data_IF_122258494025
#
_entry.id   IF_122258494025
#
_cell.length_a   1.000
_cell.length_b   1.000
_cell.length_c   1.000
_cell.angle_alpha   90.00
_cell.angle_beta   90.00
_cell.angle_gamma   90.00
#
_symmetry.space_group_name_H-M   'P 1'
#
loop_
_entity.id
_entity.type
_entity.pdbx_description
1 polymer ?
#
# COMPACT_ATOMS: atom_id res chain seq x y z
N UNK A 1 -17.69 -34.23 50.58
CA UNK A 1 -17.82 -32.90 49.76
C UNK A 1 -16.36 -31.82 49.29
N UNK A 2 -15.69 -32.57 48.51
CA UNK A 2 -14.37 -32.29 48.46
C UNK A 2 -14.80 -31.12 46.86
N UNK A 3 -14.12 -29.78 47.32
CA UNK A 3 -14.59 -28.95 46.32
C UNK A 3 -14.07 -29.12 44.81
N UNK A 4 -14.75 -29.13 43.82
CA UNK A 4 -14.27 -28.86 42.30
C UNK A 4 -14.06 -27.88 42.26
N UNK A 5 -12.93 -27.25 42.44
CA UNK A 5 -12.04 -25.71 42.40
C UNK A 5 -10.88 -25.97 42.18
N UNK A 6 -10.28 -26.19 41.30
CA UNK A 6 -8.80 -25.64 40.39
C UNK A 6 -8.50 -24.91 39.42
N UNK A 7 -9.89 -25.85 38.45
CA UNK A 7 -9.25 -25.90 36.75
C UNK A 7 -10.08 -24.74 36.13
N UNK A 8 -11.18 -24.38 36.59
CA UNK A 8 -12.06 -23.29 36.07
C UNK A 8 -11.69 -21.95 36.57
N UNK A 9 -10.61 -21.93 37.76
CA UNK A 9 -9.87 -20.35 37.38
C UNK A 9 -8.96 -20.29 36.92
N UNK A 10 -8.10 -21.28 36.69
CA UNK A 10 -7.06 -21.30 35.53
C UNK A 10 -7.58 -20.58 34.43
N UNK A 11 -8.37 -21.47 33.56
CA UNK A 11 -8.72 -20.93 32.49
C UNK A 11 -9.18 -19.76 32.56
N UNK A 12 -10.01 -19.18 33.35
CA UNK A 12 -10.51 -17.77 33.91
C UNK A 12 -9.61 -16.66 33.37
N UNK A 13 -8.29 -17.42 34.26
CA UNK A 13 -6.78 -15.87 34.04
C UNK A 13 -6.39 -16.70 32.78
N UNK A 14 -6.02 -17.54 32.06
CA UNK A 14 -5.50 -17.56 30.85
C UNK A 14 -5.94 -16.76 29.91
N UNK A 15 -7.59 -17.18 29.76
CA UNK A 15 -8.45 -16.30 28.78
C UNK A 15 -8.60 -14.80 29.45
N UNK A 16 -8.53 -14.24 30.35
CA UNK A 16 -8.44 -12.68 30.76
C UNK A 16 -7.03 -12.28 30.72
N UNK A 17 -6.24 -12.81 30.74
CA UNK A 17 -4.51 -12.54 30.39
C UNK A 17 -4.57 -12.30 28.82
N UNK A 18 -5.15 -13.53 27.93
CA UNK A 18 -5.16 -13.79 26.09
C UNK A 18 -6.11 -12.08 26.30
N UNK A 19 -7.14 -12.29 27.00
CA UNK A 19 -8.05 -10.98 26.52
C UNK A 19 -7.20 -9.62 26.95
N UNK A 20 -6.60 -9.42 27.64
CA UNK A 20 -5.86 -7.83 28.18
C UNK A 20 -4.43 -7.91 27.02
N UNK A 21 -3.70 -9.29 26.69
CA UNK A 21 -2.54 -8.93 25.64
C UNK A 21 -3.31 -8.48 24.23
N UNK A 22 -4.01 -9.57 24.07
CA UNK A 22 -5.43 -9.02 22.91
C UNK A 22 -5.38 -7.49 22.65
N UNK A 23 -6.36 -6.60 23.51
CA UNK A 23 -6.61 -5.34 23.71
C UNK A 23 -5.25 -4.52 23.75
N UNK A 24 -4.55 -4.53 24.33
CA UNK A 24 -3.42 -3.90 24.44
C UNK A 24 -3.17 -3.99 22.77
N UNK A 25 -2.57 -5.15 22.18
CA UNK A 25 -2.20 -5.36 21.13
C UNK A 25 -2.96 -4.48 19.80
N UNK A 26 -4.36 -4.19 20.31
CA UNK A 26 -5.29 -3.83 19.19
C UNK A 26 -4.86 -2.25 19.47
N UNK A 27 -4.65 -1.75 20.57
CA UNK A 27 -4.42 -0.02 21.11
C UNK A 27 -3.10 -0.43 20.58
N UNK A 28 -2.20 -0.51 20.48
CA UNK A 28 -0.75 -0.07 19.63
C UNK A 28 -0.78 -0.28 18.21
N UNK A 29 -1.54 -1.56 17.95
CA UNK A 29 -1.90 -1.35 16.33
C UNK A 29 -2.84 -0.06 15.91
N UNK A 30 -3.84 0.16 16.56
CA UNK A 30 -4.53 1.29 16.18
C UNK A 30 -4.34 2.48 15.78
N UNK A 31 -3.07 2.37 16.82
CA UNK A 31 -2.39 3.89 17.26
C UNK A 31 -1.45 4.04 16.25
N UNK A 32 -0.96 2.87 15.09
CA UNK A 32 0.13 2.70 14.20
C UNK A 32 -0.58 3.12 13.20
N UNK A 33 -2.05 2.34 13.03
CA UNK A 33 -2.96 2.17 11.52
C UNK A 33 -3.58 3.53 11.64
N UNK A 34 -4.29 4.09 12.18
CA UNK A 34 -5.26 5.18 12.16
C UNK A 34 -4.48 6.31 11.74
N UNK A 35 -3.00 6.97 12.25
CA UNK A 35 -2.41 7.61 11.40
C UNK A 35 -1.47 7.42 9.97
N UNK A 36 -1.64 5.96 10.05
CA UNK A 36 -1.17 5.66 8.65
C UNK A 36 -2.21 5.82 7.60
N UNK A 37 -4.24 5.34 7.78
CA UNK A 37 -4.62 5.81 6.71
C UNK A 37 -5.03 7.55 6.80
N UNK A 38 -4.29 8.18 7.55
CA UNK A 38 -4.72 9.58 7.23
C UNK A 38 -3.69 9.73 6.04
N UNK A 39 -2.26 9.54 6.23
CA UNK A 39 -1.33 9.43 5.32
C UNK A 39 -1.75 9.11 3.60
N UNK A 40 -2.59 7.67 3.67
CA UNK A 40 -2.89 6.98 2.53
C UNK A 40 -3.88 7.83 2.32
N UNK A 41 -4.62 8.18 2.57
CA UNK A 41 -6.00 9.43 2.65
C UNK A 41 -5.70 10.13 1.86
N UNK A 42 -4.43 11.31 2.52
CA UNK A 42 -4.00 12.72 2.49
C UNK A 42 -2.93 12.36 1.17
N UNK A 43 -2.59 11.01 0.50
CA UNK A 43 -1.49 10.85 -0.40
C UNK A 43 -2.82 10.41 -1.85
N UNK A 44 -3.77 10.09 -1.66
CA UNK A 44 -4.81 10.30 -2.72
C UNK A 44 -5.44 11.14 -2.88
N UNK A 45 -6.03 11.95 -1.93
CA UNK A 45 -6.55 13.36 -2.07
C UNK A 45 -5.14 14.32 -3.10
N UNK A 46 -3.96 14.43 -2.77
CA UNK A 46 -3.41 14.78 -3.44
C UNK A 46 -3.24 14.80 -4.94
N UNK A 47 -3.77 13.29 -5.55
CA UNK A 47 -4.49 13.27 -6.81
C UNK A 47 -5.78 13.81 -7.17
N UNK A 48 -6.81 13.79 -6.46
CA UNK A 48 -7.82 14.10 -6.57
C UNK A 48 -8.08 15.40 -6.73
N UNK A 49 -7.62 16.43 -6.06
CA UNK A 49 -7.83 17.67 -5.48
C UNK A 49 -7.45 18.30 -7.18
N UNK A 50 -6.52 18.18 -7.57
CA UNK A 50 -5.95 18.68 -9.30
C UNK A 50 -7.32 18.91 -10.23
N UNK A 51 -7.48 17.41 -10.31
CA UNK A 51 -8.71 16.80 -11.17
C UNK A 51 -9.86 17.63 -11.28
N UNK A 52 -10.86 17.93 -9.54
CA UNK A 52 -11.91 19.17 -8.95
C UNK A 52 -11.33 20.22 -9.52
N UNK A 53 -10.26 20.71 -9.56
CA UNK A 53 -10.06 22.15 -10.18
C UNK A 53 -9.88 22.17 -11.59
N UNK A 54 -9.48 21.31 -12.06
CA UNK A 54 -9.30 21.12 -13.68
C UNK A 54 -10.85 20.82 -14.59
N UNK A 55 -11.95 20.50 -13.72
CA UNK A 55 -13.09 20.51 -14.15
C UNK A 55 -13.88 21.45 -14.18
N UNK A 56 -13.27 22.60 -13.51
CA UNK A 56 -13.67 23.88 -13.98
C UNK A 56 -13.22 24.85 -14.59
N UNK A 57 -12.39 24.17 -15.35
CA UNK A 57 -11.58 24.71 -16.60
C UNK A 57 -12.11 24.50 -18.14
N UNK A 58 -12.69 23.07 -18.23
CA UNK A 58 -13.51 22.23 -19.29
C UNK A 58 -13.01 21.36 -19.42
N UNK A 59 -14.39 20.02 -20.14
CA UNK A 59 -14.35 18.82 -20.47
C UNK A 59 -12.99 18.25 -20.56
N UNK A 60 -12.76 19.28 -22.11
CA UNK A 60 -11.24 18.69 -22.12
C UNK A 60 -9.93 18.65 -21.41
N UNK A 61 -9.97 19.47 -20.58
CA UNK A 61 -8.89 19.56 -19.80
C UNK A 61 -8.87 18.62 -18.47
N UNK A 62 -10.08 18.20 -17.82
CA UNK A 62 -10.68 17.17 -16.98
C UNK A 62 -10.05 15.88 -17.67
N UNK A 63 -10.67 15.77 -19.09
CA UNK A 63 -10.37 14.43 -19.76
C UNK A 63 -8.86 14.11 -19.81
N UNK A 64 -8.28 14.84 -20.72
CA UNK A 64 -7.14 14.88 -21.07
C UNK A 64 -6.12 14.30 -19.24
N UNK A 65 -6.54 15.08 -18.73
CA UNK A 65 -5.38 14.99 -17.20
C UNK A 65 -5.72 13.85 -16.37
N UNK A 66 -7.35 13.37 -16.30
CA UNK A 66 -7.66 12.43 -15.86
C UNK A 66 -7.02 10.90 -16.50
N UNK A 67 -7.33 11.14 -18.13
CA UNK A 67 -6.57 10.01 -18.69
C UNK A 67 -4.85 9.78 -18.76
N UNK A 68 -4.63 10.74 -18.43
CA UNK A 68 -2.88 10.70 -18.34
C UNK A 68 -2.35 10.51 -16.93
N UNK A 69 -3.32 10.71 -15.86
CA UNK A 69 -2.72 10.46 -14.61
C UNK A 69 -3.43 8.96 -14.51
N UNK A 70 -4.45 8.62 -15.39
CA UNK A 70 -4.45 7.05 -14.95
C UNK A 70 -3.52 6.29 -15.39
N UNK A 71 -3.07 6.61 -16.86
CA UNK A 71 -1.72 5.89 -17.77
C UNK A 71 -0.96 5.81 -17.06
N UNK A 72 -0.19 7.22 -16.12
CA UNK A 72 0.88 6.99 -15.46
C UNK A 72 0.86 6.66 -14.47
N UNK A 73 -0.35 6.16 -13.69
CA UNK A 73 -0.22 5.37 -12.25
C UNK A 73 -0.14 4.14 -12.82
N UNK A 74 -1.10 3.84 -13.68
CA UNK A 74 -0.39 2.39 -14.19
C UNK A 74 1.10 1.91 -14.30
N UNK A 75 1.64 2.85 -15.43
CA UNK A 75 2.96 2.41 -16.18
C UNK A 75 4.01 3.28 -15.17
N UNK A 76 3.69 3.85 -14.44
CA UNK A 76 4.63 4.64 -13.80
C UNK A 76 4.68 4.51 -12.03
N UNK A 77 3.54 5.00 -11.44
CA UNK A 77 3.35 4.63 -10.29
C UNK A 77 3.56 3.61 -9.26
N UNK A 78 2.45 3.00 -9.98
CA UNK A 78 2.46 1.61 -9.50
C UNK A 78 3.39 0.76 -9.70
N UNK A 79 4.24 0.38 -10.76
CA UNK A 79 5.68 -0.18 -10.86
C UNK A 79 6.58 0.33 -9.24
N UNK A 80 6.82 1.55 -9.71
CA UNK A 80 7.94 2.12 -8.76
C UNK A 80 7.29 1.91 -7.07
N UNK A 81 5.94 2.21 -6.96
CA UNK A 81 5.44 1.85 -5.33
C UNK A 81 5.58 0.04 -5.35
N UNK A 82 5.29 -0.52 -6.48
CA UNK A 82 5.31 -1.83 -6.03
C UNK A 82 7.11 -2.50 -5.73
N UNK A 83 7.85 -2.41 -7.01
CA UNK A 83 9.31 -2.08 -6.62
C UNK A 83 9.85 -1.60 -5.11
N UNK A 84 9.23 -0.90 -4.55
CA UNK A 84 9.82 -0.24 -3.11
C UNK A 84 9.16 -0.67 -2.13
N UNK A 85 8.18 -1.16 -2.10
CA UNK A 85 7.04 -1.91 -1.39
C UNK A 85 8.88 -3.43 -0.96
N UNK A 86 9.34 -4.05 -1.65
CA UNK A 86 10.49 -5.03 -1.22
C UNK A 86 11.17 -4.34 0.14
N UNK A 87 10.83 -2.98 0.07
CA UNK A 87 11.54 -2.27 1.09
C UNK A 87 10.97 -2.58 2.25
N UNK A 88 9.57 -3.05 2.81
CA UNK A 88 9.04 -3.07 3.98
C UNK A 88 9.36 -4.43 4.79
N UNK A 89 9.64 -5.68 3.38
CA UNK A 89 10.00 -7.22 3.85
C UNK A 89 12.16 -6.11 4.58
N UNK A 90 12.88 -5.50 3.94
CA UNK A 90 14.10 -5.47 3.94
C UNK A 90 14.57 -5.45 5.33
N UNK A 91 13.52 -4.07 5.52
CA UNK A 91 13.80 -2.51 6.06
C UNK A 91 13.33 -3.06 7.60
N UNK A 92 11.78 -3.77 7.52
CA UNK A 92 11.88 -4.31 9.05
C UNK A 92 12.20 -5.93 9.65
N UNK A 93 12.67 -6.47 8.82
CA UNK A 93 13.55 -7.52 9.19
C UNK A 93 14.77 -7.03 9.77
N UNK A 94 15.58 -5.75 8.75
CA UNK A 94 16.24 -5.41 9.70
C UNK A 94 16.48 -4.57 10.99
N UNK A 95 15.53 -3.83 11.15
CA UNK A 95 15.11 -3.20 11.76
C UNK A 95 14.79 -4.37 13.34
N UNK A 96 14.22 -4.82 13.09
CA UNK A 96 14.07 -6.18 14.09
C UNK A 96 14.57 -7.21 14.28
N UNK A 97 15.80 -7.50 13.48
CA UNK A 97 17.43 -7.74 13.93
C UNK A 97 18.35 -6.66 14.89
N UNK A 98 18.03 -5.94 14.82
CA UNK A 98 18.83 -4.31 15.14
C UNK A 98 20.09 -4.12 14.42
N UNK A 99 19.68 -4.13 13.18
CA UNK A 99 20.52 -4.16 12.05
C UNK A 99 20.82 -2.93 11.18
N UNK A 100 20.55 -2.13 11.66
CA UNK A 100 20.41 -0.30 11.78
C UNK A 100 21.50 0.13 10.52
N UNK A 101 22.40 -0.34 10.33
CA UNK A 101 23.31 -0.01 9.28
C UNK A 101 22.66 -0.50 7.78
N UNK A 102 22.28 -1.14 7.73
CA UNK A 102 21.57 -2.47 6.50
C UNK A 102 20.60 -1.70 6.33
N UNK A 103 19.54 -1.02 7.25
CA UNK A 103 18.33 -0.27 7.31
C UNK A 103 18.73 0.64 6.26
N UNK A 104 19.56 1.71 6.25
CA UNK A 104 19.75 2.34 5.20
C UNK A 104 19.90 2.32 4.46
N UNK A 105 21.47 0.95 4.04
CA UNK A 105 22.48 0.84 2.91
C UNK A 105 20.93 -0.06 2.05
N UNK A 106 19.85 -0.94 2.53
CA UNK A 106 18.76 -1.18 2.02
C UNK A 106 17.99 -0.06 0.84
N UNK A 107 17.52 0.94 1.73
CA UNK A 107 17.24 2.38 1.78
C UNK A 107 17.85 3.21 0.22
N UNK A 108 18.83 3.38 0.32
CA UNK A 108 20.26 3.90 -0.70
C UNK A 108 20.04 2.86 -1.79
N UNK A 109 20.29 1.86 -2.04
CA UNK A 109 20.16 0.77 -2.95
C UNK A 109 18.94 0.60 -3.45
N UNK A 110 17.28 0.82 -2.82
CA UNK A 110 16.28 1.33 -3.80
C UNK A 110 16.17 2.15 -4.17
N UNK A 111 16.83 3.75 -3.78
CA UNK A 111 16.42 4.87 -4.32
C UNK A 111 17.68 4.65 -5.87
N UNK A 112 19.05 4.06 -6.00
CA UNK A 112 19.39 3.89 -6.88
C UNK A 112 19.21 2.95 -8.10
N UNK A 113 18.37 1.59 -7.37
CA UNK A 113 18.10 0.86 -8.28
C UNK A 113 16.25 1.45 -8.87
N UNK A 114 15.79 2.26 -8.34
CA UNK A 114 14.53 2.73 -8.76
C UNK A 114 14.53 4.29 -9.83
N UNK A 115 15.69 4.81 -9.46
CA UNK A 115 16.03 5.66 -10.47
C UNK A 115 16.56 5.38 -11.64
N UNK A 116 16.86 4.32 -12.21
CA UNK A 116 17.36 3.55 -13.00
C UNK A 116 15.73 2.92 -13.56
N UNK A 117 14.82 2.67 -13.46
CA UNK A 117 13.40 2.48 -13.45
C UNK A 117 12.59 3.14 -13.92
N UNK A 118 12.69 4.75 -13.62
CA UNK A 118 12.27 5.75 -14.11
C UNK A 118 12.52 6.44 -15.41
N UNK A 119 13.95 5.89 -16.06
CA UNK A 119 14.50 6.20 -17.19
C UNK A 119 13.55 5.62 -18.11
N UNK A 120 13.07 4.15 -18.19
CA UNK A 120 12.02 3.79 -19.23
C UNK A 120 10.35 4.02 -19.39
N UNK A 121 10.59 4.32 -18.12
CA UNK A 121 8.84 5.14 -17.85
C UNK A 121 9.19 6.02 -18.37
N UNK A 122 9.95 7.33 -18.28
CA UNK A 122 9.85 8.58 -18.72
C UNK A 122 9.72 8.43 -20.33
N UNK A 123 10.67 7.52 -20.62
CA UNK A 123 10.27 7.32 -22.18
C UNK A 123 9.58 7.07 -22.65
N UNK A 124 8.55 6.02 -21.47
CA UNK A 124 7.33 5.52 -22.55
C UNK A 124 6.30 6.99 -22.19
N UNK A 125 6.23 7.83 -21.59
CA UNK A 125 5.47 8.70 -21.05
C UNK A 125 5.45 10.27 -22.05
N UNK A 126 6.86 10.40 -22.77
CA UNK A 126 6.87 11.11 -23.98
C UNK A 126 6.34 10.87 -25.05
N UNK A 127 5.57 9.28 -25.09
CA UNK A 127 5.19 8.51 -26.06
C UNK A 127 3.67 8.55 -25.92
N UNK A 128 3.06 9.14 -24.78
CA UNK A 128 1.95 9.24 -23.90
C UNK A 128 0.50 9.53 -25.51
N UNK A 129 1.37 10.60 -25.88
CA UNK A 129 -0.30 11.24 -27.11
C UNK A 129 -0.07 10.02 -28.29
N UNK A 130 0.65 9.26 -28.44
CA UNK A 130 0.72 8.70 -29.76
C UNK A 130 -0.11 7.12 -29.36
N UNK A 131 0.64 6.94 -27.77
CA UNK A 131 -0.17 5.74 -27.32
C UNK A 131 -1.51 6.05 -27.07
N UNK A 132 -2.36 7.17 -26.90
CA UNK A 132 -3.70 7.33 -26.46
C UNK A 132 -4.44 7.20 -27.95
N UNK A 133 -3.81 7.65 -29.02
CA UNK A 133 -3.79 7.73 -30.48
C UNK A 133 -4.15 6.20 -31.04
N UNK A 134 -3.29 5.16 -30.43
CA UNK A 134 -3.36 3.78 -31.27
C UNK A 134 -4.86 3.72 -30.00
N UNK A 135 -5.00 3.86 -28.92
CA UNK A 135 -5.85 3.17 -28.39
C UNK A 135 -7.28 3.42 -29.02
N UNK A 136 -8.00 4.73 -29.47
CA UNK A 136 -8.69 5.07 -30.38
C UNK A 136 -9.22 6.56 -29.66
N UNK A 137 -8.41 6.94 -28.66
CA UNK A 137 -8.57 8.59 -28.23
C UNK A 137 -8.99 9.68 -29.15
N UNK A 138 -9.56 10.33 -28.56
CA UNK A 138 -9.55 11.45 -29.84
C UNK A 138 -8.14 12.68 -29.93
N UNK A 139 -8.06 12.96 -31.01
CA UNK A 139 -6.42 13.51 -31.38
C UNK A 139 -6.26 15.08 -30.28
N UNK A 140 -7.22 15.91 -29.80
CA UNK A 140 -7.29 16.90 -29.03
C UNK A 140 -7.00 16.15 -27.80
N UNK A 141 -7.79 15.25 -27.17
CA UNK A 141 -7.34 15.06 -25.40
C UNK A 141 -5.96 14.18 -25.66
N UNK A 142 -5.85 13.23 -26.31
CA UNK A 142 -4.39 12.76 -26.41
C UNK A 142 -3.26 13.43 -26.45
N UNK A 143 -3.25 15.07 -27.11
CA UNK A 143 -2.73 15.54 -27.63
C UNK A 143 -2.18 16.28 -25.86
N UNK A 144 -3.07 16.77 -25.44
CA UNK A 144 -3.39 17.59 -24.23
C UNK A 144 -2.73 16.79 -22.75
N UNK A 145 -3.40 15.65 -23.47
CA UNK A 145 -2.98 14.70 -22.41
C UNK A 145 -1.29 13.82 -22.47
N UNK A 146 -0.78 14.16 -23.37
CA UNK A 146 0.93 13.96 -23.74
C UNK A 146 1.27 15.23 -23.03
N UNK A 147 0.89 16.46 -23.59
CA UNK A 147 1.64 17.60 -22.79
C UNK A 147 1.70 17.46 -21.23
N UNK A 148 0.68 16.63 -20.52
CA UNK A 148 0.48 16.51 -19.12
C UNK A 148 1.42 15.83 -19.14
N UNK A 149 1.56 14.28 -19.21
CA UNK A 149 2.30 13.39 -18.65
C UNK A 149 4.05 13.68 -19.21
N UNK A 150 4.32 14.66 -20.06
CA UNK A 150 6.16 14.93 -20.20
C UNK A 150 6.13 16.05 -18.96
N UNK A 151 5.31 16.88 -18.65
CA UNK A 151 5.02 17.49 -17.12
C UNK A 151 5.52 16.99 -15.68
N UNK A 152 4.77 15.73 -16.02
CA UNK A 152 5.03 14.49 -15.34
C UNK A 152 5.97 13.82 -14.60
N UNK A 153 6.88 13.50 -15.77
CA UNK A 153 8.30 12.92 -15.79
C UNK A 153 9.12 13.23 -14.59
N UNK A 154 9.71 14.73 -14.16
CA UNK A 154 10.23 15.17 -13.13
C UNK A 154 9.52 14.86 -11.29
N UNK A 155 8.40 14.18 -11.67
CA UNK A 155 7.49 13.97 -10.90
C UNK A 155 8.09 12.46 -9.93
N UNK A 156 8.77 12.06 -10.80
CA UNK A 156 8.84 10.46 -10.76
C UNK A 156 10.06 10.29 -10.11
N UNK A 157 11.59 10.84 -9.99
CA UNK A 157 12.48 11.20 -9.09
C UNK A 157 12.23 11.36 -7.41
N UNK A 158 11.65 12.82 -6.99
CA UNK A 158 11.06 12.93 -5.95
C UNK A 158 10.13 12.19 -5.15
N UNK A 159 9.16 11.56 -6.45
CA UNK A 159 8.60 10.03 -5.73
C UNK A 159 9.06 8.86 -5.19
N UNK A 160 9.95 8.66 -6.25
CA UNK A 160 10.88 7.25 -5.65
C UNK A 160 11.69 7.51 -4.41
N UNK A 161 12.25 9.05 -4.23
CA UNK A 161 13.08 9.16 -2.79
C UNK A 161 11.67 9.42 -1.97
N UNK A 162 11.16 9.63 -1.70
CA UNK A 162 9.94 9.98 -0.93
C UNK A 162 9.22 8.55 -0.34
N UNK A 163 8.60 7.44 -1.35
CA UNK A 163 8.32 6.55 -1.20
C UNK A 163 9.61 5.06 -0.36
N UNK A 164 10.42 5.80 -0.95
CA UNK A 164 11.45 4.97 -0.02
C UNK A 164 12.06 4.86 1.20
N UNK A 165 12.04 6.68 1.51
CA UNK A 165 12.20 7.17 2.72
C UNK A 165 10.80 6.81 3.84
N UNK A 166 9.57 6.77 3.44
CA UNK A 166 8.21 6.49 4.01
C UNK A 166 8.50 5.26 4.19
N UNK A 167 8.89 4.31 3.19
CA UNK A 167 9.31 2.72 3.81
C UNK A 167 10.42 2.74 4.90
N UNK A 168 11.46 3.79 4.76
CA UNK A 168 12.42 3.12 5.83
C UNK A 168 12.01 4.10 7.49
N UNK A 169 11.01 4.94 7.67
CA UNK A 169 10.20 5.56 8.22
C UNK A 169 8.98 4.71 9.17
N UNK A 170 8.81 4.20 8.49
CA UNK A 170 7.67 3.22 8.14
C UNK A 170 7.95 1.83 9.37
N UNK A 171 8.85 1.40 9.00
CA UNK A 171 9.72 -0.03 9.72
C UNK A 171 10.27 0.42 11.16
N UNK A 172 9.91 1.87 10.98
CA UNK A 172 11.05 2.08 12.91
C UNK A 172 9.54 2.77 13.50
N UNK A 173 8.34 2.56 13.40
CA UNK A 173 7.08 2.66 13.64
C UNK A 173 7.37 4.62 13.39
N UNK A 174 7.99 5.00 12.92
CA UNK A 174 8.21 6.76 13.14
C UNK A 174 6.77 7.40 12.05
N UNK A 175 5.82 7.17 12.54
CA UNK A 175 4.87 7.28 11.88
C UNK A 175 4.01 9.10 12.48
N UNK A 176 4.52 9.59 13.34
CA UNK A 176 4.14 11.28 13.03
C UNK A 176 5.20 12.13 12.47
N UNK A 177 6.14 12.09 12.12
CA UNK A 177 6.31 12.67 10.82
C UNK A 177 6.21 12.29 9.41
N UNK A 178 5.64 11.19 9.23
CA UNK A 178 5.25 11.04 7.84
C UNK A 178 3.81 11.59 7.76
N UNK A 179 2.64 11.34 8.88
CA UNK A 179 1.64 12.08 9.20
C UNK A 179 1.52 13.92 8.97
N UNK A 180 2.74 14.60 9.17
CA UNK A 180 2.69 15.76 8.83
C UNK A 180 3.15 16.28 7.87
N UNK A 181 4.00 15.49 7.02
CA UNK A 181 4.69 15.86 5.76
C UNK A 181 3.52 15.41 4.90
N UNK A 182 2.36 14.63 5.43
CA UNK A 182 1.77 14.09 4.19
C UNK A 182 0.49 15.08 4.61
N UNK A 183 0.01 15.34 5.30
CA UNK A 183 -1.22 16.71 5.91
C UNK A 183 -0.86 17.63 5.33
N UNK A 184 0.60 18.57 5.69
CA UNK A 184 1.49 19.75 5.17
C UNK A 184 1.21 19.75 3.73
N UNK A 185 1.94 18.50 2.81
CA UNK A 185 1.83 17.92 1.33
C UNK A 185 0.13 18.69 0.90
N UNK A 186 -0.65 18.34 1.42
CA UNK A 186 -1.72 18.29 0.98
C UNK A 186 -2.56 19.43 1.26
N UNK A 187 -2.60 20.40 2.08
CA UNK A 187 -2.60 21.77 2.38
C UNK A 187 -1.89 22.55 1.17
N UNK A 188 -0.68 22.60 1.26
CA UNK A 188 0.23 23.02 -0.05
C UNK A 188 -0.32 23.14 -1.20
N UNK A 189 -0.60 21.72 -1.63
CA UNK A 189 -1.34 20.86 -3.06
C UNK A 189 -2.62 22.08 -3.10
N UNK A 190 -3.24 22.02 -2.22
CA UNK A 190 -4.31 22.57 -2.84
C UNK A 190 -4.64 23.85 -3.03
N UNK A 191 -3.48 24.70 -2.20
CA UNK A 191 -3.39 26.01 -2.23
C UNK A 191 -2.69 26.54 -3.75
N UNK A 192 -1.13 25.69 -3.55
CA UNK A 192 -0.51 26.29 -4.90
C UNK A 192 -1.30 25.57 -5.99
N UNK A 193 -2.42 24.78 -6.11
CA UNK A 193 -2.70 24.11 -7.27
C UNK A 193 -3.98 25.31 -8.03
N UNK A 194 -4.92 26.11 -7.05
CA UNK A 194 -5.52 27.00 -6.70
C UNK A 194 -4.80 28.32 -7.64
N UNK A 195 -3.74 28.82 -6.69
CA UNK A 195 -3.22 29.74 -7.52
C UNK A 195 -2.55 29.51 -9.10
N UNK A 196 -2.26 28.09 -9.49
CA UNK A 196 -1.74 28.32 -10.70
C UNK A 196 -2.03 28.14 -11.64
N UNK A 197 -3.65 27.21 -11.40
CA UNK A 197 -4.65 26.84 -12.22
C UNK A 197 -5.09 28.26 -12.51
N UNK A 198 -6.03 28.95 -11.41
CA UNK A 198 -7.01 29.69 -11.84
C UNK A 198 -6.31 31.91 -11.61
N UNK A 199 -5.21 31.48 -10.67
CA UNK A 199 -4.81 32.96 -10.80
C UNK A 199 -3.48 33.22 -11.55
N UNK A 200 -2.84 32.27 -12.33
CA UNK A 200 -1.61 32.28 -13.08
C UNK A 200 -2.00 31.94 -14.67
N UNK A 201 -3.66 31.55 -14.87
CA UNK A 201 -3.93 30.49 -15.88
C UNK A 201 -3.15 30.22 -16.60
N UNK A 202 -2.39 29.14 -15.63
CA UNK A 202 -1.49 27.68 -16.40
C UNK A 202 -2.51 26.51 -16.63
N UNK A 203 -3.47 26.44 -16.65
CA UNK A 203 -4.70 25.01 -16.74
C UNK A 203 -3.68 23.98 -16.81
N UNK A 204 -4.61 22.89 -17.49
CA UNK A 204 -3.08 21.50 -16.98
C UNK A 204 -1.65 21.86 -16.31
N UNK A 205 -1.34 22.60 -17.22
CA UNK A 205 0.31 22.75 -17.04
C UNK A 205 0.66 23.12 -16.04
N UNK A 206 -0.16 23.83 -15.09
CA UNK A 206 -0.05 24.71 -13.24
C UNK A 206 -0.34 23.14 -12.66
N UNK A 207 -1.31 22.42 -12.92
CA UNK A 207 -1.61 21.30 -12.61
C UNK A 207 -0.39 20.08 -11.87
N UNK A 208 0.12 19.82 -13.60
CA UNK A 208 1.02 19.00 -13.25
C UNK A 208 2.74 19.52 -12.53
N UNK A 209 2.46 20.88 -12.80
CA UNK A 209 3.48 21.83 -12.27
C UNK A 209 3.28 21.73 -10.24
N UNK A 210 2.45 21.71 -10.20
CA UNK A 210 1.70 22.11 -8.65
C UNK A 210 2.61 20.55 -7.72
N UNK A 211 1.96 19.70 -8.80
CA UNK A 211 1.97 18.31 -8.35
C UNK A 211 3.67 17.80 -8.23
N UNK A 212 4.83 18.33 -9.15
CA UNK A 212 5.97 18.51 -8.71
C UNK A 212 6.81 18.90 -7.89
N UNK A 213 6.29 20.11 -8.07
CA UNK A 213 6.78 21.22 -6.42
C UNK A 213 6.09 20.68 -5.17
N UNK A 214 5.14 19.86 -5.32
CA UNK A 214 5.01 19.39 -3.83
C UNK A 214 5.67 18.31 -3.63
N UNK A 215 5.22 17.46 -4.73
CA UNK A 215 6.10 16.38 -4.42
C UNK A 215 8.00 16.25 -4.23
N UNK A 216 8.16 17.58 -4.43
CA UNK A 216 9.96 17.94 -4.68
C UNK A 216 10.18 17.96 -2.84
N UNK A 217 9.02 18.98 -2.42
CA UNK A 217 9.33 19.51 -1.25
C UNK A 217 9.26 17.94 -0.01
N UNK A 218 7.97 17.41 -0.25
CA UNK A 218 7.32 16.52 0.68
C UNK A 218 8.83 15.40 0.93
N UNK A 219 9.44 14.86 -0.35
CA UNK A 219 11.04 14.24 -0.27
C UNK A 219 12.32 14.82 0.49
N UNK A 220 12.00 16.39 0.39
CA UNK A 220 13.14 16.73 0.61
C UNK A 220 12.97 17.14 2.41
N UNK A 221 11.38 16.71 2.80
CA UNK A 221 11.73 16.93 4.19
C UNK A 221 11.47 15.92 4.60
N UNK A 222 11.14 14.73 4.09
CA UNK A 222 11.32 12.79 4.51
C UNK A 222 12.82 12.78 4.87
N UNK A 223 13.56 13.54 3.63
CA UNK A 223 14.71 13.11 3.70
C UNK A 223 15.77 14.05 5.23
N UNK A 224 15.48 15.28 5.50
CA UNK A 224 15.61 16.08 6.78
C UNK A 224 15.64 15.07 7.80
N UNK A 225 14.15 14.62 7.84
CA UNK A 225 13.69 13.53 8.92
C UNK A 225 14.57 12.41 8.79
N UNK A 226 14.92 11.65 7.76
CA UNK A 226 15.75 10.76 8.01
C UNK A 226 16.68 11.12 8.30
N UNK A 227 17.75 11.90 8.34
CA UNK A 227 19.20 12.11 8.51
C UNK A 227 19.47 12.48 10.06
N UNK A 228 18.06 13.43 10.62
CA UNK A 228 17.62 13.52 12.08
C UNK A 228 17.67 11.97 12.59
N UNK A 229 16.59 11.14 11.86
CA UNK A 229 16.46 9.83 12.94
C UNK A 229 17.64 9.19 13.21
N UNK A 230 18.59 8.93 12.15
CA UNK A 230 19.61 8.13 11.84
C UNK A 230 20.52 8.26 12.53
N UNK A 231 20.71 10.15 13.10
CA UNK A 231 21.83 10.50 14.28
C UNK A 231 21.47 10.10 15.76
N UNK A 232 19.92 10.44 15.69
CA UNK A 232 19.06 10.04 17.03
C UNK A 232 19.19 8.42 17.40
N UNK A 233 18.95 7.54 16.26
CA UNK A 233 19.03 6.04 16.51
C UNK A 233 20.60 5.51 17.19
N UNK A 234 21.50 6.52 16.13
CA UNK A 234 22.96 5.95 16.50
C UNK A 234 23.33 6.18 18.03
N UNK A 235 22.77 7.02 18.66
CA UNK A 235 23.15 7.58 19.82
C UNK A 235 21.96 6.87 20.95
N UNK A 236 20.72 6.28 20.59
CA UNK A 236 20.22 5.68 21.70
C UNK A 236 20.06 4.06 21.70
N UNK A 237 20.57 3.29 20.17
CA UNK A 237 20.26 1.88 20.18
C UNK A 237 21.66 1.34 20.75
N UNK A 238 23.03 2.21 21.89
CA UNK A 238 24.38 1.23 22.65
C UNK A 238 23.44 0.63 23.58
N UNK A 239 21.54 0.85 23.98
CA UNK A 239 20.82 0.53 25.62
C UNK A 239 20.12 -0.40 25.55
N UNK A 240 19.11 -0.66 24.40
CA UNK A 240 17.70 -1.51 24.23
C UNK A 240 17.88 -2.44 23.03
N UNK A 241 17.79 -3.34 23.40
CA UNK A 241 16.76 -4.37 22.33
C UNK A 241 17.32 -4.89 21.30
N UNK A 242 17.35 -6.57 21.80
CA UNK A 242 17.02 -7.82 21.33
C UNK A 242 16.15 -8.26 21.80
N UNK A 243 14.83 -8.17 21.50
CA UNK A 243 14.00 -9.15 22.45
C UNK A 243 13.52 -9.94 21.35
N UNK A 244 13.70 -11.06 21.03
CA UNK A 244 13.24 -11.93 20.45
C UNK A 244 11.54 -12.90 20.75
N UNK A 245 10.94 -12.44 20.46
CA UNK A 245 9.30 -13.36 21.04
C UNK A 245 8.69 -13.61 20.16
N UNK A 246 8.43 -14.75 19.16
CA UNK A 246 7.48 -15.29 18.20
C UNK A 246 6.11 -15.54 18.62
N UNK A 247 5.98 -15.91 19.60
CA UNK A 247 4.40 -16.05 20.07
C UNK A 247 3.42 -14.43 20.46
N UNK A 248 4.34 -13.18 20.30
CA UNK A 248 3.73 -12.30 19.85
C UNK A 248 3.41 -11.68 18.90
N UNK A 249 4.15 -11.97 17.89
CA UNK A 249 3.69 -11.75 16.56
C UNK A 249 2.54 -12.70 15.95
N UNK A 250 2.38 -13.60 16.20
CA UNK A 250 1.27 -14.24 16.18
C UNK A 250 -0.08 -13.45 16.54
N UNK A 251 -0.24 -13.24 17.68
CA UNK A 251 -1.49 -12.20 18.38
C UNK A 251 -1.44 -10.86 18.00
N UNK A 252 -0.01 -10.56 17.32
CA UNK A 252 -0.30 -9.14 16.43
C UNK A 252 -0.89 -9.17 15.08
N UNK A 253 -0.89 -10.36 14.37
CA UNK A 253 -1.67 -10.99 12.95
C UNK A 253 -2.95 -11.03 13.40
N UNK A 254 -3.46 -12.05 14.22
CA UNK A 254 -4.76 -11.82 14.78
C UNK A 254 -5.62 -11.13 14.89
N UNK A 255 -4.80 -9.40 15.81
CA UNK A 255 -5.70 -8.57 15.97
C UNK A 255 -5.56 -7.47 14.71
N UNK A 256 -4.43 -7.90 13.78
CA UNK A 256 -4.52 -6.75 12.54
C UNK A 256 -5.61 -7.07 12.06
N UNK A 257 -5.67 -8.79 11.83
CA UNK A 257 -6.73 -9.97 10.72
C UNK A 257 -8.15 -8.64 11.37
N UNK A 258 -8.62 -9.12 12.66
CA UNK A 258 -9.62 -8.59 13.16
C UNK A 258 -10.06 -7.04 13.06
N UNK A 259 -9.00 -6.56 13.44
CA UNK A 259 -9.18 -4.91 12.90
C UNK A 259 -9.30 -4.73 11.37
N UNK A 260 -8.80 -5.26 10.13
CA UNK A 260 -9.47 -5.08 9.38
C UNK A 260 -10.23 -5.24 8.49
N UNK A 261 -10.95 -6.54 8.69
CA UNK A 261 -12.29 -7.44 8.87
C UNK A 261 -13.25 -6.10 9.87
N UNK A 262 -13.19 -5.89 10.39
CA UNK A 262 -14.09 -4.78 11.09
C UNK A 262 -14.18 -3.23 10.61
N UNK A 263 -12.97 -2.61 9.98
CA UNK A 263 -12.85 -1.74 9.22
C UNK A 263 -13.93 -1.84 7.65
N UNK A 264 -13.42 -3.23 6.93
CA UNK A 264 -14.06 -3.24 5.99
C UNK A 264 -15.53 -3.46 5.36
N UNK A 265 -15.48 -4.40 6.71
CA UNK A 265 -17.39 -4.47 6.93
C UNK A 265 -18.19 -3.09 6.91
N UNK A 266 -17.75 -2.01 8.05
CA UNK A 266 -18.21 -0.76 8.37
C UNK A 266 -18.33 -0.36 7.22
N UNK A 267 -17.06 0.02 6.27
CA UNK A 267 -16.80 0.35 5.55
C UNK A 267 -17.93 0.40 4.14
N UNK A 268 -18.23 -1.26 4.05
CA UNK A 268 -19.14 -1.59 3.12
C UNK A 268 -20.60 -1.58 3.70
N UNK A 269 -21.18 -1.48 4.84
CA UNK A 269 -22.17 -1.55 5.16
C UNK A 269 -22.40 0.36 5.53
N UNK A 270 -21.73 1.56 5.55
CA UNK A 270 -21.98 2.69 5.42
C UNK A 270 -22.32 2.87 3.69
N UNK A 271 -21.39 2.23 2.59
CA UNK A 271 -21.52 2.59 1.62
C UNK A 271 -22.86 1.88 1.08
N UNK A 272 -23.43 0.83 1.16
CA UNK A 272 -24.50 0.61 0.99
C UNK A 272 -25.90 0.70 1.62
N UNK A 273 -25.48 1.71 2.65
CA UNK A 273 -26.49 2.46 3.40
C UNK A 273 -26.72 3.82 2.67
N UNK A 274 -25.54 4.41 2.73
CA UNK A 274 -26.01 5.45 1.53
C UNK A 274 -26.01 5.36 -0.25
N UNK A 275 -25.98 4.28 -0.70
CA UNK A 275 -26.24 4.09 -1.90
C UNK A 275 -27.38 4.79 -2.75
N UNK A 276 -28.20 5.99 -2.34
CA UNK A 276 -28.97 6.10 -3.06
C UNK A 276 -28.55 7.54 -2.95
N UNK A 277 -27.86 7.87 -2.54
CA UNK A 277 -27.18 9.56 -2.07
C UNK A 277 -26.02 9.81 -2.40
N UNK A 278 -24.98 8.76 -2.51
CA UNK A 278 -23.84 9.28 -2.96
C UNK A 278 -22.92 9.22 -4.10
N UNK A 279 -24.01 9.16 -5.03
CA UNK A 279 -23.79 9.16 -6.43
C UNK A 279 -24.10 10.91 -7.08
N UNK A 280 -25.00 11.32 -6.00
CA UNK A 280 -25.01 13.03 -5.93
C UNK A 280 -23.58 13.38 -5.66
N UNK A 281 -22.27 13.16 -5.17
CA UNK A 281 -21.23 13.62 -4.75
C UNK A 281 -20.62 13.72 -5.99
N UNK A 282 -20.77 13.02 -7.32
CA UNK A 282 -20.03 12.52 -8.30
C UNK A 282 -20.78 13.36 -10.20
N UNK A 283 -22.20 12.62 -9.90
CA UNK A 283 -23.66 13.50 -10.71
C UNK A 283 -24.62 14.12 -10.34
N UNK A 284 -25.08 15.16 -10.69
CA UNK A 284 -26.44 15.55 -10.67
C UNK A 284 -27.70 14.82 -12.13
N UNK A 285 -26.81 13.91 -12.28
CA UNK A 285 -27.91 13.38 -13.87
C UNK A 285 -28.51 11.74 -12.92
N UNK A 286 -29.67 12.57 -12.62
CA UNK A 286 -30.24 10.72 -12.06
C UNK A 286 -30.34 9.55 -12.94
N UNK A 287 -29.97 9.66 -14.24
CA UNK A 287 -29.48 8.04 -14.40
C UNK A 287 -28.59 7.68 -14.25
N UNK A 288 -27.43 8.27 -14.24
CA UNK A 288 -25.86 8.08 -13.42
C UNK A 288 -25.97 7.61 -12.08
N UNK A 289 -26.65 8.34 -11.37
CA UNK A 289 -26.63 8.46 -9.94
C UNK A 289 -27.57 7.16 -9.65
N UNK A 290 -28.56 6.57 -10.25
CA UNK A 290 -29.36 5.68 -10.33
C UNK A 290 -28.62 4.18 -10.50
N UNK A 291 -28.29 4.68 -11.47
CA UNK A 291 -26.74 3.29 -11.70
C UNK A 291 -25.68 3.30 -10.80
N UNK A 292 -25.54 4.45 -10.13
CA UNK A 292 -24.48 3.82 -9.30
C UNK A 292 -24.68 3.33 -7.94
N UNK A 293 -26.40 3.43 -7.23
CA UNK A 293 -27.09 2.74 -6.62
C UNK A 293 -27.16 1.21 -7.02
N UNK A 294 -27.47 1.36 -8.33
CA UNK A 294 -27.49 -0.40 -8.57
C UNK A 294 -26.50 -1.54 -8.64
N UNK A 295 -24.91 -0.19 -9.28
CA UNK A 295 -24.03 -0.80 -9.08
C UNK A 295 -23.35 -1.04 -7.21
N UNK A 296 -23.79 -0.81 -6.74
CA UNK A 296 -23.28 -0.37 -5.07
C UNK A 296 -23.37 -1.46 -4.35
N UNK A 297 -23.94 -2.31 -4.62
CA UNK A 297 -23.93 -3.97 -3.81
C UNK A 297 -22.62 -4.72 -4.52
N UNK A 298 -22.53 -4.43 -5.40
CA UNK A 298 -21.47 -4.79 -6.13
C UNK A 298 -19.82 -3.99 -5.87
N UNK A 299 -19.82 -2.89 -5.61
CA UNK A 299 -18.94 -2.49 -4.87
C UNK A 299 -18.57 -2.54 -3.79
N UNK A 300 -19.45 -2.92 -3.01
CA UNK A 300 -19.35 -3.32 -1.55
C UNK A 300 -18.65 -5.04 -1.34
N UNK A 301 -19.26 -5.88 -2.15
CA UNK A 301 -18.36 -7.08 -1.89
C UNK A 301 -17.01 -6.63 -2.49
N UNK A 302 -17.03 -5.89 -3.82
CA UNK A 302 -15.32 -5.35 -3.98
C UNK A 302 -14.54 -4.99 -3.20
N UNK A 303 -14.85 -4.03 -2.43
CA UNK A 303 -14.25 -3.74 -0.87
C UNK A 303 -13.89 -4.64 0.10
N UNK A 304 -14.88 -5.62 0.24
CA UNK A 304 -14.31 -6.41 1.04
C UNK A 304 -13.15 -7.76 0.57
N UNK A 305 -13.56 -7.74 -0.86
CA UNK A 305 -12.15 -8.75 -1.33
C UNK A 305 -11.08 -8.42 -1.62
N UNK A 306 -11.47 -7.13 -1.42
CA UNK A 306 -10.06 -5.86 -2.08
C UNK A 306 -9.03 -5.58 -0.42
N UNK A 307 -9.78 -5.36 0.73
CA UNK A 307 -9.64 -5.07 2.09
C UNK A 307 -8.92 -6.72 2.14
N UNK A 308 -9.82 -7.82 2.31
CA UNK A 308 -8.90 -8.70 2.62
C UNK A 308 -7.44 -9.23 1.42
N UNK A 309 -7.77 -8.91 0.91
CA UNK A 309 -6.59 -8.81 -0.41
C UNK A 309 -5.55 -8.21 0.09
N UNK A 310 -5.92 -6.78 0.50
CA UNK A 310 -4.45 -6.36 1.16
C UNK A 310 -3.43 -6.24 2.29
N UNK A 311 -5.12 -6.97 3.09
CA UNK A 311 -4.41 -7.53 4.44
C UNK A 311 -3.17 -8.69 4.15
N UNK A 312 -4.01 -9.90 3.53
CA UNK A 312 -3.10 -10.88 3.19
C UNK A 312 -1.74 -10.97 1.70
N UNK A 313 -1.93 -9.80 1.11
CA UNK A 313 -1.02 -9.27 0.54
C UNK A 313 0.54 -8.91 1.53
N UNK A 314 -0.05 -7.73 2.29
CA UNK A 314 0.83 -7.36 3.31
C UNK A 314 1.91 -8.10 4.27
N UNK A 315 1.13 -9.40 4.18
CA UNK A 315 2.08 -10.53 5.20
C UNK A 315 2.29 -10.72 4.74
N UNK A 316 2.16 -11.30 2.99
CA UNK A 316 3.07 -11.72 1.87
C UNK A 316 4.44 -11.44 2.04
N UNK A 317 4.45 -9.63 1.69
CA UNK A 317 5.56 -9.02 1.73
C UNK A 317 6.09 -8.91 3.08
N UNK A 318 5.75 -9.05 3.87
CA UNK A 318 6.23 -9.16 5.87
C UNK A 318 7.12 -10.10 6.07
N UNK A 319 6.79 -11.43 5.27
CA UNK A 319 6.82 -12.80 5.55
C UNK A 319 8.24 -12.67 4.35
N UNK A 320 8.09 -12.24 3.08
CA UNK A 320 9.14 -12.14 1.86
C UNK A 320 8.77 -13.22 0.80
N UNK A 321 7.17 -13.70 0.57
CA UNK A 321 7.03 -14.68 0.08
C UNK A 321 6.06 -14.07 -1.28
N UNK A 322 6.70 -12.91 -1.28
CA UNK A 322 5.77 -12.27 -2.75
C UNK A 322 5.52 -12.37 -3.97
N UNK A 323 6.73 -13.45 -4.29
CA UNK A 323 6.47 -14.38 -5.60
C UNK A 323 5.48 -15.17 -5.80
N UNK A 324 5.24 -16.03 -4.75
CA UNK A 324 3.77 -16.45 -4.50
C UNK A 324 2.68 -15.52 -5.07
N UNK A 325 2.62 -14.61 -4.11
CA UNK A 325 1.98 -13.87 -4.41
C UNK A 325 1.35 -13.34 -5.76
N UNK A 326 2.75 -12.92 -6.38
CA UNK A 326 2.65 -12.64 -8.12
C UNK A 326 2.02 -13.69 -8.37
N UNK A 327 2.42 -14.67 -8.88
CA UNK A 327 1.78 -16.10 -9.41
C UNK A 327 0.41 -15.97 -9.40
N UNK A 328 -0.42 -16.09 -7.69
CA UNK A 328 -1.72 -15.51 -7.65
C UNK A 328 -2.39 -14.49 -8.03
N UNK A 329 -1.48 -13.42 -8.56
CA UNK A 329 -2.00 -12.47 -8.72
C UNK A 329 -2.39 -12.44 -10.31
N UNK A 330 -1.31 -12.78 -11.21
CA UNK A 330 -1.44 -13.08 -12.20
C UNK A 330 -2.60 -14.28 -12.38
N UNK A 331 -2.54 -15.29 -11.98
CA UNK A 331 -3.58 -16.56 -12.48
C UNK A 331 -5.20 -15.67 -11.96
N UNK A 332 -5.35 -15.30 -10.73
CA UNK A 332 -6.78 -14.71 -10.21
C UNK A 332 -7.16 -13.44 -11.72
N UNK A 333 -6.45 -12.63 -11.89
CA UNK A 333 -6.64 -11.80 -13.12
C UNK A 333 -6.76 -12.10 -14.62
N UNK A 334 -5.80 -12.92 -14.53
CA UNK A 334 -5.50 -12.72 -16.09
C UNK A 334 -5.82 -13.97 -16.82
N UNK A 335 -6.15 -15.15 -15.39
CA UNK A 335 -7.28 -16.63 -16.17
C UNK A 335 -8.80 -16.43 -15.65
N UNK A 336 -9.10 -15.38 -14.69
CA UNK A 336 -10.70 -15.46 -14.33
C UNK A 336 -11.14 -14.10 -14.50
N UNK A 337 -10.08 -13.08 -14.26
CA UNK A 337 -10.60 -11.71 -14.58
C UNK A 337 -11.02 -11.35 -15.70
N UNK A 338 -10.39 -11.06 -16.30
CA UNK A 338 -10.45 -10.89 -17.77
C UNK A 338 -10.89 -11.91 -18.66
N UNK A 339 -10.74 -12.75 -18.56
CA UNK A 339 -12.00 -13.60 -19.22
C UNK A 339 -13.76 -13.22 -18.37
N UNK A 340 -13.81 -13.49 -17.38
CA UNK A 340 -15.17 -12.71 -16.97
C UNK A 340 -15.67 -11.61 -17.17
N UNK A 341 -14.75 -10.66 -17.34
CA UNK A 341 -14.72 -9.36 -17.52
C UNK A 341 -15.29 -9.16 -18.78
N UNK A 342 -15.18 -9.99 -19.93
CA UNK A 342 -15.27 -10.03 -21.02
C UNK A 342 -16.43 -10.61 -21.44
N UNK A 343 -17.05 -11.67 -21.01
CA UNK A 343 -18.30 -12.41 -20.97
C UNK A 343 -18.95 -11.92 -20.06
N UNK A 344 -19.34 -11.33 -18.96
CA UNK A 344 -19.90 -10.44 -18.19
C UNK A 344 -20.36 -9.27 -19.24
N UNK A 345 -19.25 -8.50 -19.10
CA UNK A 345 -19.15 -6.97 -20.39
C UNK A 345 -20.25 -6.73 -21.78
N UNK A 346 -19.50 -7.91 -22.59
CA UNK A 346 -19.91 -7.72 -23.87
C UNK A 346 -20.38 -9.16 -24.09
N UNK A 347 -19.84 -10.55 -23.67
CA UNK A 347 -21.12 -11.34 -24.23
C UNK A 347 -22.46 -11.32 -23.34
N UNK A 348 -22.35 -11.23 -22.01
CA UNK A 348 -24.29 -11.47 -21.35
C UNK A 348 -24.85 -9.65 -21.49
N UNK A 349 -23.91 -8.81 -22.28
CA UNK A 349 -24.51 -7.65 -22.46
C UNK A 349 -24.52 -6.23 -20.91
N UNK A 350 -24.30 -7.21 -19.94
CA UNK A 350 -24.25 -6.58 -18.42
C UNK A 350 -23.21 -4.77 -18.52
N UNK A 351 -22.67 -4.41 -19.23
CA UNK A 351 -21.93 -3.31 -20.08
C UNK A 351 -21.07 -3.36 -18.33
N UNK A 352 -20.86 -2.07 -18.06
CA UNK A 352 -20.05 -1.95 -16.79
C UNK A 352 -20.21 -2.56 -15.49
N UNK A 353 -21.80 -2.71 -15.11
CA UNK A 353 -21.84 -3.96 -14.34
C UNK A 353 -21.33 -5.32 -14.71
N UNK A 354 -21.33 -5.80 -15.81
CA UNK A 354 -20.41 -7.06 -16.21
C UNK A 354 -18.99 -6.79 -16.06
N UNK A 355 -17.99 -5.42 -16.54
CA UNK A 355 -16.74 -4.99 -16.36
C UNK A 355 -16.90 -5.49 -15.10
N UNK A 356 -17.41 -4.80 -13.82
CA UNK A 356 -16.82 -4.76 -12.43
C UNK A 356 -17.10 -6.35 -11.92
N UNK A 357 -18.35 -6.65 -12.03
CA UNK A 357 -18.52 -7.98 -11.47
C UNK A 357 -17.64 -8.89 -12.05
N UNK A 358 -16.97 -8.82 -12.90
CA UNK A 358 -15.87 -9.71 -13.97
C UNK A 358 -14.11 -9.19 -13.10
N UNK A 359 -14.15 -7.59 -12.44
CA UNK A 359 -13.14 -7.74 -11.77
C UNK A 359 -12.93 -8.57 -10.67
N UNK A 360 -14.60 -8.24 -9.28
CA UNK A 360 -14.93 -9.10 -8.67
C UNK A 360 -14.53 -10.09 -8.36
N UNK A 361 -14.64 -10.93 -9.51
CA UNK A 361 -14.48 -12.51 -9.47
C UNK A 361 -12.51 -13.05 -9.56
N UNK A 362 -12.19 -12.28 -10.47
CA UNK A 362 -10.83 -12.17 -9.97
C UNK A 362 -10.10 -11.85 -8.40
N UNK A 363 -10.45 -10.59 -7.92
CA UNK A 363 -10.17 -10.46 -6.69
C UNK A 363 -10.30 -11.24 -5.53
N UNK A 364 -11.56 -11.91 -5.88
CA UNK A 364 -12.40 -13.28 -5.11
C UNK A 364 -11.35 -14.27 -5.17
N UNK A 365 -11.17 -14.71 -6.28
CA UNK A 365 -10.09 -16.06 -6.49
C UNK A 365 -8.83 -15.73 -6.10
N UNK A 366 -8.30 -14.47 -6.01
CA UNK A 366 -6.98 -13.79 -5.40
C UNK A 366 -7.53 -14.03 -3.69
N UNK A 367 -8.06 -13.66 -3.71
CA UNK A 367 -8.20 -13.42 -2.06
C UNK A 367 -8.18 -14.90 -1.72
N UNK A 368 -9.12 -15.75 -1.67
CA UNK A 368 -9.19 -17.29 -1.72
C UNK A 368 -8.26 -18.32 -1.56
N UNK A 369 -7.25 -17.62 -2.83
CA UNK A 369 -6.39 -18.29 -2.72
C UNK A 369 -4.88 -18.03 -2.23
N UNK A 370 -4.72 -16.76 -1.90
CA UNK A 370 -4.08 -16.09 -0.60
C UNK A 370 -4.38 -16.07 0.69
N UNK A 371 -5.46 -16.85 1.62
CA UNK A 371 -5.73 -16.88 2.31
C UNK A 371 -5.63 -18.44 2.75
N UNK A 372 -5.84 -19.49 1.99
CA UNK A 372 -5.22 -20.38 1.74
C UNK A 372 -3.80 -21.03 1.99
N UNK A 373 -3.11 -19.75 0.91
CA UNK A 373 -1.48 -20.06 1.28
C UNK A 373 -1.40 -20.09 2.37
N UNK A 374 -1.74 -18.85 3.07
CA UNK A 374 -1.66 -18.37 4.40
C UNK A 374 -1.78 -19.01 5.67
N UNK A 375 -3.01 -19.87 5.16
CA UNK A 375 -3.12 -20.56 6.39
C UNK A 375 -2.29 -21.65 6.21
N UNK A 376 -1.79 -22.65 5.35
CA UNK A 376 -1.22 -23.73 5.25
C UNK A 376 0.31 -22.93 5.54
N UNK A 377 1.33 -22.02 5.31
CA UNK A 377 2.20 -21.14 5.91
C UNK A 377 2.76 -21.82 7.13
N UNK A 378 3.80 -22.60 7.07
CA UNK A 378 5.00 -22.69 7.99
C UNK A 378 5.44 -21.34 8.59
N UNK A 379 4.98 -20.87 9.74
CA UNK A 379 5.87 -19.75 10.37
C UNK A 379 7.01 -19.91 10.63
N UNK A 380 7.09 -21.25 11.42
CA UNK A 380 8.98 -21.71 12.19
C UNK A 380 9.90 -21.28 10.78
N UNK A 381 9.50 -22.03 10.09
CA UNK A 381 10.02 -22.44 8.77
C UNK A 381 10.48 -20.40 7.62
N UNK A 382 9.53 -19.45 8.17
CA UNK A 382 9.38 -18.48 7.50
C UNK A 382 10.30 -17.56 8.46
N UNK A 383 10.11 -17.71 9.82
CA UNK A 383 11.15 -17.02 10.91
C UNK A 383 12.66 -17.27 10.72
N UNK A 384 13.05 -18.36 10.76
CA UNK A 384 14.04 -19.24 10.08
C UNK A 384 15.01 -18.12 8.68
N UNK A 385 14.37 -18.25 7.75
CA UNK A 385 14.50 -17.68 6.34
C UNK A 385 14.68 -16.04 6.76
N UNK A 386 13.66 -15.66 7.12
CA UNK A 386 13.95 -14.20 7.37
C UNK A 386 15.17 -13.89 8.53
N UNK A 387 15.48 -14.73 9.36
CA UNK A 387 17.40 -14.81 9.97
C UNK A 387 18.17 -14.96 8.67
N UNK A 388 18.08 -15.75 7.94
CA UNK A 388 19.08 -16.17 7.16
C UNK A 388 19.29 -14.77 6.43
N UNK A 389 18.28 -14.12 5.63
CA UNK A 389 18.15 -13.06 4.60
C UNK A 389 19.19 -12.39 5.40
N UNK A 390 18.85 -11.88 6.57
CA UNK A 390 19.83 -10.71 7.23
C UNK A 390 21.23 -11.17 7.49
N UNK A 391 21.56 -12.45 7.95
CA UNK A 391 22.92 -13.04 8.54
C UNK A 391 23.69 -13.62 7.20
N UNK A 392 23.19 -14.32 6.32
CA UNK A 392 23.65 -14.61 5.04
C UNK A 392 24.96 -14.01 4.35
N UNK A 393 25.44 -12.63 4.49
CA UNK A 393 26.53 -11.88 4.42
C UNK A 393 27.65 -11.71 5.02
N UNK A 394 27.59 -12.54 6.43
CA UNK A 394 28.70 -12.99 7.00
C UNK A 394 29.15 -14.27 7.26
N UNK A 395 28.64 -15.10 6.43
CA UNK A 395 28.84 -16.45 6.14
C UNK A 395 29.82 -17.03 4.95
N UNK A 396 31.09 -16.06 5.23
CA UNK A 396 32.67 -16.61 4.63
C UNK A 396 33.56 -17.45 5.73
N UNK A 397 33.01 -18.66 5.97
CA UNK A 397 34.38 -19.59 6.33
C UNK A 397 34.42 -20.18 7.97
N UNK A 398 33.48 -19.30 8.86
CA UNK A 398 33.78 -19.64 10.09
C UNK A 398 32.36 -19.72 10.52
N UNK A 399 31.09 -19.80 9.93
CA UNK A 399 29.93 -19.58 11.18
C UNK A 399 28.54 -20.82 10.65
N UNK A 400 29.00 -21.88 9.79
CA UNK A 400 28.25 -22.64 9.56
C UNK A 400 28.06 -23.38 10.49
N UNK A 401 29.07 -23.69 11.75
CA UNK A 401 28.97 -24.94 13.13
C UNK A 401 28.17 -24.33 13.80
N UNK A 402 28.26 -22.59 13.77
CA UNK A 402 27.25 -21.65 15.12
C UNK A 402 25.65 -22.40 14.20
N UNK A 403 25.04 -22.00 13.27
CA UNK A 403 23.83 -22.46 12.76
C UNK A 403 23.49 -24.01 13.06
N UNK A 404 24.25 -24.67 13.08
CA UNK A 404 24.19 -26.47 13.74
C UNK A 404 23.55 -26.55 15.59
N UNK A 405 24.43 -25.68 15.90
CA UNK A 405 23.88 -25.67 17.46
C UNK A 405 23.03 -24.34 18.23
N UNK A 406 22.75 -23.49 17.31
CA UNK A 406 21.49 -22.68 17.45
C UNK A 406 20.04 -23.49 17.11
N UNK A 407 20.14 -24.07 15.94
CA UNK A 407 19.33 -25.14 15.31
C UNK A 407 18.61 -25.69 16.50
N UNK A 408 19.88 -26.60 17.20
CA UNK A 408 19.85 -27.63 18.17
C UNK A 408 19.30 -26.80 19.05
N UNK A 409 19.48 -26.20 19.98
CA UNK A 409 19.10 -25.40 21.23
C UNK A 409 17.49 -24.77 20.85
N UNK A 410 17.12 -23.98 19.94
CA UNK A 410 15.95 -23.89 19.40
C UNK A 410 14.89 -25.19 19.41
N UNK A 411 14.76 -26.51 18.88
CA UNK A 411 14.33 -27.50 19.33
C UNK A 411 14.56 -28.12 20.24
N UNK A 412 15.48 -27.95 21.23
CA UNK A 412 15.27 -28.51 22.96
C UNK A 412 14.32 -27.33 23.74
N UNK A 413 14.65 -26.14 23.24
CA UNK A 413 13.88 -24.85 23.77
C UNK A 413 12.58 -25.38 23.49
N UNK A 414 11.49 -25.66 22.60
CA UNK A 414 10.43 -26.18 21.59
C UNK A 414 9.58 -27.55 22.24
N UNK A 415 10.37 -28.19 22.68
CA UNK A 415 10.26 -29.28 23.93
C UNK A 415 9.57 -29.10 25.08
N UNK A 416 8.93 -28.27 25.46
CA UNK A 416 8.53 -28.05 26.77
C UNK A 416 7.24 -27.36 26.58
#
# INVERSE_FOLDING_TARGET
>A
MAEEEPLVNLEKEDVAVTEKVFVEEVKETSRIALPMIVVTVSQYLLRVSPMIMLGHLGELSLSSASIATSLSNVTGYSVLFGMCSALETLCGQAYEAGQYRKLGTFTYSAIICLFLVCIPVSVLWIFTDKLLILMGQDPSIATEAGKYAIWLIPTLFPYVILQSLVRYLQAQSLILPMLLSAVVSLCFQVTICWVFIFKLNLGIIGAAFTHRLVKRLEASFSRDVFLTTRDFFRTRISNELGAGRPKAAKIALDAVIVLAATEVVLASITLFVVRDVWGYAFSYEKEVVTYVAEITPILCISIIMDGTQAVLSGVARGSGWQNIGAYVNLGAYYLVGIPAVLLLGFVLHLKGKGLWSGLVAGTTVQSISLSLVTSFTNWEKQAIEARRRIFSEKLTGKNKFIELQDIQMLKSEMKL
#
